data_IF_702753661801
#
_entry.id   IF_702753661801
#
_cell.length_a   1.000
_cell.length_b   1.000
_cell.length_c   1.000
_cell.angle_alpha   90.00
_cell.angle_beta   90.00
_cell.angle_gamma   90.00
#
_symmetry.space_group_name_H-M   'P 1'
#
loop_
_entity.id
_entity.type
_entity.pdbx_description
1 polymer ?
#
# COMPACT_ATOMS: atom_id res chain seq x y z
N UNK A 1 -3.57 -2.82 -13.19
CA UNK A 1 -3.52 -2.33 -11.75
C UNK A 1 -3.37 -1.04 -11.80
N UNK A 2 -3.30 -0.15 -10.63
CA UNK A 2 -3.55 0.70 -10.78
C UNK A 2 -1.92 1.84 -10.84
N UNK A 3 -1.68 3.09 -11.46
CA UNK A 3 -0.53 3.62 -12.13
C UNK A 3 0.80 4.29 -10.40
N UNK A 4 -0.10 4.04 -9.52
CA UNK A 4 0.93 4.28 -8.31
C UNK A 4 1.26 2.96 -7.67
N UNK A 5 0.52 1.97 -8.03
CA UNK A 5 1.44 0.15 -7.68
C UNK A 5 2.09 0.04 -8.59
N UNK A 6 2.18 0.32 -9.98
CA UNK A 6 2.47 0.47 -10.60
C UNK A 6 4.39 1.00 -10.70
N UNK A 7 4.33 2.07 -9.99
CA UNK A 7 5.43 2.62 -10.01
C UNK A 7 6.40 2.31 -8.63
N UNK A 8 5.87 1.49 -7.43
CA UNK A 8 5.96 1.39 -6.47
C UNK A 8 6.42 -0.06 -6.09
N UNK A 9 5.88 -1.21 -6.64
CA UNK A 9 6.25 -2.70 -7.03
C UNK A 9 7.58 -2.98 -7.41
N UNK A 10 8.15 -1.94 -8.04
CA UNK A 10 9.85 -2.37 -8.69
C UNK A 10 10.83 -1.39 -7.57
N UNK A 11 10.42 -0.82 -6.58
CA UNK A 11 11.33 -0.38 -5.29
C UNK A 11 11.61 -1.88 -4.54
N UNK A 12 12.92 -2.39 -4.40
CA UNK A 12 13.33 -3.68 -3.85
C UNK A 12 12.44 -3.55 -3.01
N UNK A 13 12.72 -2.71 -1.64
CA UNK A 13 12.48 -2.50 -0.54
C UNK A 13 10.48 -2.54 0.27
N UNK A 14 9.70 -2.88 -1.06
CA UNK A 14 8.32 -2.93 -1.32
C UNK A 14 7.46 -3.39 -1.44
N UNK A 15 8.38 -4.89 -1.73
CA UNK A 15 7.27 -6.10 -1.82
C UNK A 15 6.80 -6.44 -0.75
N UNK A 16 7.19 -6.60 0.06
CA UNK A 16 7.32 -7.62 1.02
C UNK A 16 6.32 -6.97 2.15
N UNK A 17 6.54 -5.33 2.40
CA UNK A 17 5.71 -4.71 3.19
C UNK A 17 3.66 -4.21 2.37
N UNK A 18 4.34 -4.42 0.78
CA UNK A 18 2.85 -4.19 0.48
C UNK A 18 2.37 -5.45 0.19
N UNK A 19 2.82 -6.53 0.11
CA UNK A 19 1.51 -7.85 0.69
C UNK A 19 1.08 -8.14 2.17
N UNK A 20 1.81 -7.26 3.34
CA UNK A 20 1.61 -7.60 4.73
C UNK A 20 -0.16 -6.46 4.68
N UNK A 21 0.18 -5.35 3.66
CA UNK A 21 -0.50 -3.98 4.03
C UNK A 21 -1.88 -4.51 3.46
N UNK A 22 -1.57 -5.18 2.37
CA UNK A 22 -2.84 -6.09 1.25
C UNK A 22 -3.69 -7.35 2.17
N UNK A 23 -2.58 -7.86 2.87
CA UNK A 23 -3.33 -8.65 4.18
C UNK A 23 -4.00 -7.86 5.33
N UNK A 24 -3.82 -7.11 5.78
CA UNK A 24 -4.52 -6.37 6.56
C UNK A 24 -5.75 -6.06 6.17
N UNK A 25 -5.59 -5.41 5.01
CA UNK A 25 -7.07 -5.01 4.51
C UNK A 25 -7.98 -6.13 4.35
N UNK A 26 -7.50 -7.27 4.02
CA UNK A 26 -8.54 -8.12 3.41
C UNK A 26 -8.90 -8.70 4.93
N UNK A 27 -8.06 -8.95 5.75
CA UNK A 27 -8.36 -9.51 6.99
C UNK A 27 -9.54 -8.83 7.85
N UNK A 28 -9.65 -7.51 7.61
CA UNK A 28 -10.47 -6.35 8.16
C UNK A 28 -11.64 -6.87 7.82
N UNK A 29 -11.49 -6.76 6.29
CA UNK A 29 -12.62 -7.29 5.40
C UNK A 29 -13.73 -8.52 5.83
N UNK A 30 -12.73 -9.55 5.98
CA UNK A 30 -13.31 -10.90 6.21
C UNK A 30 -13.86 -10.92 7.46
N UNK A 31 -13.09 -10.23 8.61
CA UNK A 31 -13.52 -9.85 9.87
C UNK A 31 -14.97 -8.56 9.86
N UNK A 32 -15.59 -8.90 8.65
CA UNK A 32 -16.70 -7.55 8.92
C UNK A 32 -16.42 -5.75 10.17
N UNK A 33 -15.03 -5.83 9.51
CA UNK A 33 -14.44 -4.36 10.27
C UNK A 33 -14.36 -3.29 9.42
N UNK A 34 -15.58 -2.85 8.92
CA UNK A 34 -15.19 -1.20 8.16
C UNK A 34 -13.86 -0.46 7.99
N UNK A 35 -14.45 0.02 9.50
CA UNK A 35 -13.20 1.49 10.21
C UNK A 35 -11.95 0.71 9.91
N UNK A 36 -11.70 -0.46 10.53
CA UNK A 36 -10.09 -1.11 10.46
C UNK A 36 -9.75 -1.27 8.84
N UNK A 37 -10.96 -1.53 7.94
CA UNK A 37 -10.20 -1.81 6.54
C UNK A 37 -10.32 -0.69 6.19
N UNK A 38 -10.79 0.78 6.17
CA UNK A 38 -10.63 2.08 5.75
C UNK A 38 -9.58 2.59 6.24
N UNK A 39 -9.19 2.16 7.45
CA UNK A 39 -8.16 2.85 8.06
C UNK A 39 -6.45 1.76 7.42
N UNK A 40 -6.82 0.67 7.32
CA UNK A 40 -5.78 -0.28 6.57
C UNK A 40 -5.12 0.16 4.81
N UNK A 41 -6.67 0.61 4.31
CA UNK A 41 -6.68 1.23 2.94
C UNK A 41 -5.80 2.67 2.91
N UNK A 42 -6.06 3.34 3.63
CA UNK A 42 -5.72 4.86 3.72
C UNK A 42 -4.18 4.83 4.05
N UNK A 43 -3.55 3.64 5.11
CA UNK A 43 -2.35 3.65 5.39
C UNK A 43 -0.95 3.05 3.93
N UNK A 44 -2.08 1.74 3.45
CA UNK A 44 -1.67 1.66 2.36
C UNK A 44 -1.49 2.29 1.06
N UNK A 45 -2.44 3.45 0.84
CA UNK A 45 -2.35 4.40 -0.23
C UNK A 45 -0.95 5.19 0.21
N UNK A 46 -1.21 5.89 1.29
CA UNK A 46 0.09 6.67 1.92
C UNK A 46 1.50 6.43 1.73
N UNK A 47 1.52 4.87 2.01
CA UNK A 47 2.77 4.15 1.91
C UNK A 47 3.34 4.48 0.17
N UNK A 48 2.65 3.38 -0.98
CA UNK A 48 2.89 4.10 -1.89
C UNK A 48 3.19 5.64 -2.65
N UNK A 49 2.16 6.64 -2.15
CA UNK A 49 2.16 7.79 -2.62
C UNK A 49 4.02 8.07 -2.07
N UNK A 50 4.24 8.00 -0.68
CA UNK A 50 5.50 8.65 0.00
C UNK A 50 6.66 7.92 -0.94
N UNK A 51 6.79 6.28 -1.52
CA UNK A 51 8.14 5.88 -2.20
C UNK A 51 7.55 6.53 -3.30
N UNK A 52 6.38 6.53 -4.39
CA UNK A 52 6.39 7.34 -5.58
C UNK A 52 7.52 8.80 -5.28
N UNK A 53 6.62 9.70 -4.04
CA UNK A 53 7.67 10.90 -4.06
C UNK A 53 9.13 10.89 -3.69
N UNK A 54 9.52 9.84 -3.10
CA UNK A 54 11.18 9.64 -2.54
C UNK A 54 11.65 9.26 -4.07
N UNK A 55 10.88 8.37 -5.14
CA UNK A 55 11.49 8.05 -6.38
C UNK A 55 11.94 9.10 -7.14
N UNK A 56 10.29 10.16 -7.41
CA UNK A 56 10.61 11.38 -8.31
C UNK A 56 11.67 12.49 -7.13
N UNK A 57 11.79 12.44 -6.37
CA UNK A 57 12.58 13.46 -6.01
C UNK A 57 14.12 12.64 -6.30
N UNK A 58 14.51 11.89 -6.07
CA UNK A 58 16.18 10.83 -6.45
C UNK A 58 16.56 11.19 -7.94
N UNK A 59 15.03 11.31 -8.91
CA UNK A 59 15.34 10.62 -10.37
C UNK A 59 15.71 12.33 -11.26
#
# INVERSE_FOLDING_TARGET
INKLRSMTIASENRREPAIAEMSEIMDAIRSRKPDEAEAAARRHVESAWQIARNTLRLG
#
